data_IF_214493829282
#
_entry.id   IF_214493829282
#
_cell.length_a   1.000
_cell.length_b   1.000
_cell.length_c   1.000
_cell.angle_alpha   90.00
_cell.angle_beta   90.00
_cell.angle_gamma   90.00
#
_symmetry.space_group_name_H-M   'P 1'
#
loop_
_entity.id
_entity.type
_entity.pdbx_description
1 polymer ?
#
# COMPACT_ATOMS: atom_id res chain seq x y z
N UNK A 1 28.79 -10.03 11.48
CA UNK A 1 27.94 -9.12 10.28
C UNK A 1 26.79 -8.67 11.30
N UNK A 2 26.01 -8.03 11.37
CA UNK A 2 24.72 -7.36 11.79
C UNK A 2 23.77 -7.92 11.16
N UNK A 3 22.87 -8.21 11.94
CA UNK A 3 21.59 -9.31 11.60
C UNK A 3 20.70 -7.98 11.06
N UNK A 4 20.47 -7.57 9.54
CA UNK A 4 19.61 -6.48 9.27
C UNK A 4 17.99 -6.87 9.25
N UNK A 5 17.70 -6.97 10.99
CA UNK A 5 16.64 -7.30 10.92
C UNK A 5 15.36 -7.13 9.67
N UNK A 6 15.06 -8.05 9.05
CA UNK A 6 13.97 -7.36 7.85
C UNK A 6 12.87 -6.51 8.63
N UNK A 7 12.83 -5.02 7.77
CA UNK A 7 11.78 -4.09 8.73
C UNK A 7 10.45 -4.17 7.51
N UNK A 8 9.83 -5.19 7.15
CA UNK A 8 8.64 -4.81 6.74
C UNK A 8 7.63 -3.41 6.56
N UNK A 9 7.73 -2.62 5.35
CA UNK A 9 7.09 -1.35 5.52
C UNK A 9 6.26 -1.27 4.17
N UNK A 10 5.33 -0.51 4.49
CA UNK A 10 4.63 -0.11 3.03
C UNK A 10 4.57 1.52 3.19
N UNK A 11 4.16 2.33 1.45
CA UNK A 11 4.10 2.92 1.40
C UNK A 11 2.64 3.09 0.83
N UNK A 12 2.40 4.16 1.37
CA UNK A 12 0.64 4.89 0.85
C UNK A 12 0.34 6.44 0.21
N UNK A 13 0.25 5.91 -1.10
CA UNK A 13 0.48 7.27 -1.69
C UNK A 13 -1.34 7.70 -2.21
N UNK A 14 -1.20 9.13 -1.79
CA UNK A 14 -2.82 9.42 -1.95
C UNK A 14 -2.47 11.23 -2.42
N UNK A 15 -3.05 11.99 -2.92
CA UNK A 15 -3.16 13.41 -3.32
C UNK A 15 -3.16 13.98 -1.94
N UNK A 16 -2.48 14.91 -1.50
CA UNK A 16 -2.66 15.60 0.06
C UNK A 16 -3.94 16.47 0.11
N UNK A 17 -4.35 17.08 -0.98
CA UNK A 17 -6.02 17.37 -0.65
C UNK A 17 -6.79 16.66 -0.28
N UNK A 18 -6.66 15.64 -0.43
CA UNK A 18 -8.14 14.23 -0.22
C UNK A 18 -8.07 14.12 1.14
N UNK A 19 -7.05 14.44 1.52
CA UNK A 19 -6.50 14.29 3.04
C UNK A 19 -6.66 15.16 4.12
N UNK A 20 -7.47 16.20 3.52
CA UNK A 20 -8.13 18.09 4.59
C UNK A 20 -8.53 17.65 5.94
N UNK A 21 -9.47 16.46 6.11
CA UNK A 21 -9.83 16.32 7.23
C UNK A 21 -9.31 14.76 8.26
N UNK A 22 -7.79 14.60 7.69
CA UNK A 22 -7.22 13.53 8.13
C UNK A 22 -7.55 12.48 8.34
N UNK A 23 -8.70 11.77 7.31
CA UNK A 23 -8.99 10.63 7.25
C UNK A 23 -8.19 9.38 7.03
N UNK A 24 -7.84 9.96 5.93
CA UNK A 24 -6.71 8.86 5.06
C UNK A 24 -5.42 8.57 6.08
N UNK A 25 -4.88 10.06 6.51
CA UNK A 25 -3.61 9.60 7.73
C UNK A 25 -4.59 8.90 8.81
N UNK A 26 -5.62 9.06 9.11
CA UNK A 26 -6.60 7.98 10.01
C UNK A 26 -6.64 7.14 10.06
N UNK A 27 -6.72 6.05 8.67
CA UNK A 27 -7.06 4.69 8.38
C UNK A 27 -5.30 4.06 8.09
N UNK A 28 -4.89 5.30 7.84
CA UNK A 28 -3.08 4.79 7.82
C UNK A 28 -2.42 4.24 9.36
N UNK A 29 -2.87 5.01 10.25
CA UNK A 29 -2.66 4.61 11.85
C UNK A 29 -3.33 3.37 11.71
N UNK A 30 -4.75 3.54 11.82
CA UNK A 30 -5.85 2.34 12.22
C UNK A 30 -4.92 0.79 11.34
N UNK A 31 -4.52 0.80 9.76
CA UNK A 31 -4.60 0.34 9.19
C UNK A 31 -2.90 -0.57 9.74
N UNK A 32 -1.63 0.23 10.14
CA UNK A 32 -0.45 0.01 10.68
C UNK A 32 -0.50 -0.76 12.17
N UNK A 33 -1.79 0.04 12.80
CA UNK A 33 -1.97 -0.91 14.16
C UNK A 33 -2.61 -2.59 13.96
N UNK A 34 -3.89 -2.52 12.85
CA UNK A 34 -4.05 -3.79 12.38
C UNK A 34 -3.05 -4.93 11.78
N UNK A 35 -2.37 -4.67 10.54
CA UNK A 35 -1.32 -5.42 10.72
C UNK A 35 -0.30 -5.92 11.73
N UNK A 36 0.13 -4.71 12.58
CA UNK A 36 1.09 -5.11 13.87
C UNK A 36 0.10 -6.34 14.79
N UNK A 37 -0.94 -6.23 14.65
CA UNK A 37 -1.42 -6.94 15.80
C UNK A 37 -1.99 -8.68 14.98
N UNK A 38 -1.87 -8.65 13.25
CA UNK A 38 -2.10 -9.54 12.78
C UNK A 38 -0.97 -10.26 12.13
N UNK A 39 0.55 -9.88 12.40
CA UNK A 39 1.41 -9.83 12.06
C UNK A 39 2.16 -10.89 12.85
N UNK A 40 2.39 -9.52 14.14
CA UNK A 40 2.95 -9.65 14.96
C UNK A 40 4.53 -8.68 14.60
N UNK A 41 4.43 -8.20 13.57
CA UNK A 41 5.73 -7.39 13.19
C UNK A 41 5.66 -6.10 13.76
N UNK A 42 5.87 -6.03 14.65
CA UNK A 42 5.68 -4.64 16.04
C UNK A 42 6.66 -3.44 15.26
N UNK A 43 7.78 -3.89 14.18
CA UNK A 43 8.22 -2.59 13.80
C UNK A 43 7.54 -2.19 12.04
N UNK A 44 6.49 -2.73 11.57
CA UNK A 44 5.57 -2.28 10.65
C UNK A 44 5.13 -1.11 10.81
N UNK A 45 5.35 -0.45 9.39
CA UNK A 45 5.43 0.79 9.36
C UNK A 45 4.33 1.26 7.93
N UNK A 46 3.76 2.02 7.56
CA UNK A 46 3.17 2.50 6.78
C UNK A 46 3.48 3.97 6.44
N UNK A 47 4.53 4.38 5.69
CA UNK A 47 5.02 5.72 5.35
C UNK A 47 3.62 6.67 4.28
N UNK A 48 3.78 7.84 4.05
CA UNK A 48 3.46 8.49 3.91
C UNK A 48 4.30 9.37 3.36
N UNK A 49 4.20 10.44 1.81
CA UNK A 49 5.69 11.01 1.34
C UNK A 49 6.94 10.50 1.45
N UNK A 50 7.08 9.53 0.85
CA UNK A 50 8.59 8.80 1.11
C UNK A 50 9.53 9.94 0.02
N UNK A 51 8.98 10.77 -0.53
CA UNK A 51 9.60 11.55 -1.76
C UNK A 51 10.29 12.95 -1.27
N UNK A 52 11.09 13.49 -0.37
CA UNK A 52 11.39 14.65 -0.72
C UNK A 52 12.16 15.44 -1.34
N UNK A 53 12.16 15.48 -2.45
CA UNK A 53 12.40 15.94 -3.24
C UNK A 53 13.64 17.32 -3.08
N UNK A 54 14.62 17.40 -3.14
CA UNK A 54 15.35 18.79 -2.77
C UNK A 54 15.31 19.39 -4.44
N UNK A 55 15.54 20.38 -4.67
CA UNK A 55 15.66 21.30 -5.75
C UNK A 55 17.23 20.68 -6.31
N UNK A 56 17.05 20.66 -7.80
CA UNK A 56 18.37 19.58 -8.32
C UNK A 56 18.41 18.53 -8.37
N UNK A 57 17.61 17.70 -7.68
CA UNK A 57 17.44 16.08 -7.71
C UNK A 57 16.96 15.43 -8.66
N UNK A 58 18.09 14.62 -9.42
CA UNK A 58 16.65 13.72 -10.28
C UNK A 58 15.15 12.82 -9.63
N UNK A 59 14.49 12.74 -9.36
CA UNK A 59 13.06 12.39 -8.87
C UNK A 59 12.75 11.02 -9.17
N UNK A 60 13.23 10.72 -10.52
CA UNK A 60 13.18 9.36 -10.95
C UNK A 60 14.05 8.41 -10.31
N UNK A 61 15.29 8.82 -10.07
CA UNK A 61 16.33 7.86 -9.00
C UNK A 61 16.26 8.09 -7.53
N UNK A 62 15.86 9.12 -7.24
CA UNK A 62 15.10 9.19 -5.97
C UNK A 62 13.76 8.40 -5.69
N UNK A 63 12.83 8.26 -6.48
CA UNK A 63 11.57 7.34 -6.50
C UNK A 63 12.15 5.83 -6.62
N UNK A 64 12.86 5.49 -7.15
CA UNK A 64 13.38 4.13 -7.86
C UNK A 64 14.02 3.42 -6.15
N UNK A 65 14.94 4.66 -5.31
CA UNK A 65 15.54 3.74 -4.48
C UNK A 65 14.57 3.95 -3.04
N UNK A 66 13.31 4.71 -3.19
CA UNK A 66 12.93 4.61 -2.10
C UNK A 66 11.55 3.87 -2.15
N UNK A 67 11.38 3.25 -3.67
CA UNK A 67 10.19 2.03 -4.09
C UNK A 67 11.21 1.14 -3.80
N UNK A 68 12.42 0.80 -3.69
CA UNK A 68 13.39 -0.38 -3.32
C UNK A 68 13.25 -0.42 -2.18
N UNK A 69 13.18 0.31 -1.33
CA UNK A 69 12.97 0.69 0.66
C UNK A 69 11.74 -0.04 1.20
N UNK A 70 10.90 -0.33 0.27
CA UNK A 70 9.33 -0.23 0.98
C UNK A 70 9.16 -1.88 -0.15
N UNK A 71 8.51 -2.55 0.90
CA UNK A 71 7.69 -3.32 0.10
C UNK A 71 6.69 -3.63 -0.20
N UNK A 72 5.66 -2.90 0.46
CA UNK A 72 4.06 -3.05 -0.12
C UNK A 72 3.71 -1.07 -0.74
N UNK A 73 2.95 -1.42 -1.94
CA UNK A 73 1.86 -0.36 -2.23
C UNK A 73 1.01 -0.29 -2.16
N UNK A 74 0.24 1.15 -1.06
CA UNK A 74 -0.96 1.33 -0.95
C UNK A 74 -1.85 2.63 -1.65
N UNK A 75 -2.34 2.15 -2.92
CA UNK A 75 -3.09 3.59 -3.66
C UNK A 75 -4.06 3.84 -2.76
N UNK A 76 -4.38 5.29 -2.74
CA UNK A 76 -5.55 5.60 -2.05
C UNK A 76 -6.42 5.95 -3.53
N UNK A 77 -7.31 5.46 -4.20
CA UNK A 77 -7.83 5.67 -5.27
C UNK A 77 -9.30 6.66 -5.12
N UNK A 78 -8.66 7.82 -5.82
CA UNK A 78 -9.56 9.10 -6.22
C UNK A 78 -9.57 9.47 -7.70
N UNK A 79 -10.37 10.43 -8.15
CA UNK A 79 -10.58 11.44 -9.18
C UNK A 79 -9.51 11.94 -8.65
N UNK A 80 -8.58 13.15 -7.95
CA UNK A 80 -7.41 13.38 -8.23
C UNK A 80 -6.19 12.19 -7.84
N UNK A 81 -6.24 11.16 -7.48
CA UNK A 81 -4.92 10.29 -7.50
C UNK A 81 -4.69 9.59 -9.53
N UNK A 82 -5.66 9.76 -10.20
CA UNK A 82 -5.36 9.36 -11.84
C UNK A 82 -5.47 10.75 -12.32
N UNK A 83 -5.48 12.01 -11.87
CA UNK A 83 -4.57 12.92 -11.99
C UNK A 83 -3.94 13.51 -11.98
N UNK A 84 -3.03 13.01 -10.85
CA UNK A 84 -1.82 13.27 -10.24
C UNK A 84 -0.57 12.96 -10.31
N UNK A 85 0.28 13.44 -11.89
CA UNK A 85 1.50 12.78 -12.22
C UNK A 85 2.57 12.57 -11.09
N UNK A 86 2.67 12.63 -10.18
CA UNK A 86 3.18 11.78 -8.84
C UNK A 86 3.01 10.39 -8.65
N UNK A 87 1.65 10.46 -8.50
CA UNK A 87 0.72 9.36 -7.75
C UNK A 87 0.70 8.11 -9.20
N UNK A 88 0.80 8.52 -10.37
CA UNK A 88 1.04 7.54 -11.43
C UNK A 88 2.00 7.56 -11.96
N UNK A 89 3.49 8.02 -11.25
CA UNK A 89 4.20 7.86 -11.58
C UNK A 89 4.99 6.73 -10.56
N UNK A 90 4.49 6.89 -9.06
CA UNK A 90 4.72 6.02 -8.27
C UNK A 90 4.26 4.26 -8.69
N UNK A 91 2.38 4.89 -8.93
CA UNK A 91 1.56 3.38 -9.52
C UNK A 91 2.69 3.00 -10.07
N UNK A 92 3.11 3.54 -11.80
CA UNK A 92 4.39 2.86 -12.47
C UNK A 92 5.03 1.86 -12.18
N UNK A 93 5.88 3.01 -11.04
CA UNK A 93 6.68 2.34 -10.65
C UNK A 93 6.97 1.25 -10.43
N UNK A 94 6.04 1.25 -8.96
CA UNK A 94 5.84 -0.12 -8.29
C UNK A 94 4.84 -1.49 -8.95
N UNK A 95 4.09 -1.03 -10.28
CA UNK A 95 3.88 -2.38 -11.00
C UNK A 95 4.70 -2.68 -12.05
N UNK A 96 6.19 -1.66 -12.06
CA UNK A 96 6.92 -2.60 -12.82
C UNK A 96 8.01 -3.07 -12.30
N UNK A 97 7.94 -2.86 -10.74
CA UNK A 97 8.69 -3.65 -9.98
C UNK A 97 8.09 -5.17 -9.75
N UNK A 98 6.77 -4.68 -9.44
CA UNK A 98 6.29 -6.25 -10.00
C UNK A 98 6.36 -6.94 -10.83
N UNK A 99 6.82 -6.25 -12.06
CA UNK A 99 6.87 -7.42 -13.27
C UNK A 99 8.08 -7.67 -12.84
N UNK A 100 9.02 -6.65 -12.38
CA UNK A 100 10.68 -7.67 -12.07
C UNK A 100 10.96 -8.86 -11.38
N UNK A 101 9.66 -8.44 -10.18
CA UNK A 101 10.15 -9.73 -8.78
C UNK A 101 8.78 -11.06 -9.63
N UNK A 102 8.52 -10.85 -10.52
CA UNK A 102 7.40 -11.43 -11.23
C UNK A 102 6.30 -11.74 -9.61
N UNK A 103 5.97 -11.09 -9.57
CA UNK A 103 4.85 -10.60 -8.35
C UNK A 103 3.47 -9.96 -8.82
N UNK A 104 2.23 -10.24 -8.28
CA UNK A 104 1.15 -9.71 -8.29
C UNK A 104 0.77 -9.39 -6.81
N UNK A 105 1.51 -8.91 -5.64
CA UNK A 105 0.35 -8.74 -4.35
C UNK A 105 1.49 -7.71 -3.81
N UNK A 106 2.28 -7.30 -4.35
CA UNK A 106 3.00 -6.18 -3.92
C UNK A 106 2.11 -4.31 -3.55
N UNK A 107 1.26 -4.40 -4.27
CA UNK A 107 0.36 -2.89 -5.26
C UNK A 107 -0.89 -3.49 -4.34
N UNK A 108 -1.74 -3.48 -2.90
CA UNK A 108 -2.51 -3.37 -2.59
C UNK A 108 -3.99 -1.73 -2.48
N UNK A 109 -4.34 -2.00 -3.52
CA UNK A 109 -5.24 -0.46 -4.20
C UNK A 109 -6.35 -0.34 -3.25
N UNK A 110 -7.46 0.25 -2.40
CA UNK A 110 -8.02 1.04 -1.49
C UNK A 110 -8.62 1.69 -2.39
N UNK A 111 -10.09 1.94 -2.91
CA UNK A 111 -10.82 2.03 -3.45
C UNK A 111 -11.50 3.55 -2.51
N UNK A 112 -10.86 4.67 -3.14
CA UNK A 112 -11.73 5.87 -1.81
C UNK A 112 -13.08 6.72 -2.15
N UNK A 113 -13.00 6.54 -3.30
CA UNK A 113 -13.97 7.94 -4.13
C UNK A 113 -14.05 7.53 -5.39
N UNK A 114 -15.50 7.10 -5.77
CA UNK A 114 -16.06 7.14 -7.03
C UNK A 114 -14.90 7.76 -8.43
N UNK A 115 -14.33 7.11 -9.22
CA UNK A 115 -13.65 7.80 -10.33
C UNK A 115 -14.66 7.12 -11.39
N UNK A 116 -14.70 8.44 -11.95
CA UNK A 116 -15.48 7.26 -13.66
C UNK A 116 -14.75 6.19 -14.38
N UNK A 117 -13.19 6.98 -14.23
CA UNK A 117 -12.40 5.98 -15.18
C UNK A 117 -11.92 4.87 -14.70
N UNK A 118 -12.18 4.66 -13.27
CA UNK A 118 -12.00 3.44 -12.36
C UNK A 118 -13.15 2.25 -12.41
N UNK A 119 -14.08 3.41 -12.35
CA UNK A 119 -16.09 2.35 -12.40
C UNK A 119 -16.04 2.14 -13.89
N UNK A 120 -15.85 2.41 -15.28
CA UNK A 120 -15.96 2.52 -16.22
C UNK A 120 -15.15 1.10 -16.69
N UNK A 121 -16.08 -0.02 -17.77
CA UNK A 121 -15.34 -0.61 -18.30
C UNK A 121 -14.93 -0.73 -19.71
N UNK A 122 -14.34 0.77 -19.77
CA UNK A 122 -13.69 0.99 -20.76
C UNK A 122 -12.05 0.75 -21.10
N UNK A 123 -11.56 0.92 -21.93
CA UNK A 123 -9.90 0.52 -21.85
C UNK A 123 -8.98 1.95 -22.42
N UNK A 124 -9.33 3.11 -21.75
CA UNK A 124 -9.43 4.12 -21.91
C UNK A 124 -8.16 4.10 -20.79
N UNK A 125 -8.45 4.05 -19.71
CA UNK A 125 -6.96 4.40 -19.20
C UNK A 125 -6.91 3.42 -18.39
N UNK A 126 -5.36 2.70 -19.02
CA UNK A 126 -4.73 1.67 -18.80
C UNK A 126 -4.29 1.43 -17.52
N UNK A 127 -4.48 2.13 -16.62
CA UNK A 127 -3.52 1.87 -15.24
C UNK A 127 -4.82 1.59 -14.58
N UNK A 128 -6.04 2.78 -14.57
CA UNK A 128 -7.62 2.42 -14.01
C UNK A 128 -7.93 0.45 -14.14
N UNK A 129 -7.70 0.52 -15.85
CA UNK A 129 -8.17 -0.66 -15.93
C UNK A 129 -7.27 -1.69 -15.27
N UNK A 130 -5.86 -1.97 -15.58
CA UNK A 130 -4.96 -2.69 -14.75
C UNK A 130 -5.25 -3.06 -12.97
N UNK A 131 -5.44 -1.80 -12.28
CA UNK A 131 -5.80 -1.54 -11.09
C UNK A 131 -7.45 -2.38 -10.38
N UNK A 132 -8.31 -2.13 -11.90
CA UNK A 132 -9.49 -2.76 -11.48
C UNK A 132 -9.14 -4.19 -11.64
N UNK A 133 -8.74 -4.69 -12.30
CA UNK A 133 -8.15 -6.13 -12.18
C UNK A 133 -7.98 -7.07 -11.00
N UNK A 134 -7.31 -5.41 -9.85
CA UNK A 134 -6.53 -6.79 -8.88
C UNK A 134 -7.60 -6.68 -8.17
N UNK A 135 -7.47 -7.81 -6.97
CA UNK A 135 -8.25 -7.00 -5.58
C UNK A 135 -7.89 -6.40 -4.95
N UNK A 136 -9.18 -4.81 -4.87
CA UNK A 136 -9.11 -3.86 -3.69
C UNK A 136 -9.85 -3.88 -2.58
N UNK A 137 -10.05 -3.15 -1.52
CA UNK A 137 -10.74 -3.07 -0.80
C UNK A 137 -11.13 -2.01 -0.98
N UNK A 138 -12.59 -1.56 -1.07
CA UNK A 138 -13.94 -0.74 -1.51
C UNK A 138 -13.75 -0.18 0.04
N UNK A 139 -13.68 1.01 0.16
CA UNK A 139 -13.34 1.90 1.39
C UNK A 139 -14.58 2.89 1.40
N UNK A 140 -15.38 3.12 0.22
CA UNK A 140 -16.15 4.01 -0.12
C UNK A 140 -17.42 4.34 0.90
N UNK A 141 -17.90 3.42 1.23
CA UNK A 141 -19.10 3.16 2.50
C UNK A 141 -18.23 3.65 3.54
N UNK A 142 -17.01 3.57 3.92
CA UNK A 142 -16.42 3.90 5.16
C UNK A 142 -15.49 5.37 5.68
N UNK A 143 -15.69 5.52 4.29
CA UNK A 143 -14.68 6.93 4.32
C UNK A 143 -15.23 8.02 5.12
N UNK A 144 -16.56 8.13 5.16
CA UNK A 144 -16.83 9.60 5.96
C UNK A 144 -17.68 8.91 7.39
N UNK A 145 -17.09 7.73 8.09
CA UNK A 145 -17.33 6.98 9.58
C UNK A 145 -15.91 7.83 10.12
N UNK A 146 -16.75 8.76 11.54
CA UNK A 146 -16.14 9.18 12.03
C UNK A 146 -15.32 8.54 13.16
N UNK A 147 -13.99 7.79 12.54
CA UNK A 147 -13.12 6.72 13.43
C UNK A 147 -12.69 7.18 14.50
N UNK A 148 -12.73 8.55 14.35
CA UNK A 148 -12.46 9.01 15.61
C UNK A 148 -13.09 9.10 17.28
N UNK A 149 -14.23 9.11 16.90
CA UNK A 149 -15.39 9.73 17.82
C UNK A 149 -14.76 8.66 19.05
N UNK A 150 -14.57 8.90 20.35
CA UNK A 150 -14.78 7.65 21.56
C UNK A 150 -15.80 7.12 21.89
N UNK A 151 -16.79 6.98 21.13
CA UNK A 151 -17.81 6.48 21.29
C UNK A 151 -18.25 5.48 19.51
N UNK A 152 -17.08 5.08 19.13
CA UNK A 152 -17.27 4.93 17.72
C UNK A 152 -17.27 3.23 17.82
N UNK A 153 -16.85 2.25 19.01
CA UNK A 153 -17.03 1.30 19.30
C UNK A 153 -18.32 0.52 19.51
N UNK A 154 -19.49 1.67 19.62
CA UNK A 154 -20.81 1.17 19.92
C UNK A 154 -21.76 0.62 18.85
N UNK A 155 -21.18 1.16 17.04
CA UNK A 155 -21.88 1.54 16.24
C UNK A 155 -21.44 0.46 15.27
N UNK A 156 -22.20 -0.04 14.52
CA UNK A 156 -22.09 -1.51 13.52
C UNK A 156 -21.11 -0.94 12.32
N UNK A 157 -21.06 0.44 12.32
CA UNK A 157 -19.94 0.52 11.48
C UNK A 157 -18.26 0.99 11.83
N UNK A 158 -18.40 0.53 13.20
CA UNK A 158 -16.97 0.03 13.76
C UNK A 158 -16.87 -1.46 13.38
N UNK A 159 -17.69 -2.37 13.67
CA UNK A 159 -17.42 -3.70 12.80
C UNK A 159 -17.04 -3.69 11.71
N UNK A 160 -17.69 -2.93 10.83
CA UNK A 160 -17.17 -2.74 9.62
C UNK A 160 -16.12 -2.13 9.02
N UNK A 161 -15.37 -1.41 10.02
CA UNK A 161 -14.36 -0.87 9.92
C UNK A 161 -13.16 -1.86 10.16
N UNK A 162 -13.37 -2.69 11.27
CA UNK A 162 -12.37 -3.19 11.70
C UNK A 162 -12.26 -4.89 10.55
N UNK A 163 -13.51 -5.15 10.09
CA UNK A 163 -13.29 -6.39 9.19
C UNK A 163 -13.06 -6.11 7.84
N UNK A 164 -12.72 -4.46 7.59
CA UNK A 164 -11.78 -3.72 6.42
C UNK A 164 -10.55 -3.92 6.56
N UNK A 165 -10.15 -3.51 8.14
CA UNK A 165 -8.86 -3.21 8.43
C UNK A 165 -7.87 -4.65 8.61
N UNK A 166 -9.12 -5.84 9.25
CA UNK A 166 -8.13 -7.40 9.03
C UNK A 166 -8.16 -7.97 7.84
N UNK A 167 -9.43 -7.31 7.17
CA UNK A 167 -8.89 -7.90 5.35
C UNK A 167 -7.74 -7.54 4.82
N UNK A 168 -7.70 -6.57 5.15
CA UNK A 168 -6.37 -5.65 4.60
C UNK A 168 -4.63 -6.43 5.15
N UNK A 169 -5.06 -6.30 6.52
CA UNK A 169 -3.94 -6.70 7.06
C UNK A 169 -3.42 -8.24 7.33
N UNK A 170 -4.67 -9.18 6.81
CA UNK A 170 -4.34 -10.66 6.55
C UNK A 170 -3.60 -10.44 5.43
N UNK A 171 -4.00 -10.17 4.04
CA UNK A 171 -3.52 -10.22 2.94
C UNK A 171 -2.02 -9.25 3.40
N UNK A 172 -1.67 -8.20 3.70
CA UNK A 172 0.12 -7.94 4.20
C UNK A 172 0.36 -9.11 4.56
N UNK A 173 -0.44 -9.61 5.43
CA UNK A 173 0.74 -10.74 6.18
C UNK A 173 1.12 -12.19 5.30
N UNK A 174 0.03 -12.64 4.55
CA UNK A 174 0.33 -13.58 3.51
C UNK A 174 1.47 -13.29 2.41
N UNK A 175 1.16 -12.05 2.22
CA UNK A 175 2.28 -11.31 0.75
C UNK A 175 3.49 -10.88 1.83
N UNK A 176 3.60 -10.74 2.87
CA UNK A 176 5.05 -11.05 3.83
C UNK A 176 5.64 -12.62 4.03
N UNK A 177 4.75 -13.34 4.42
CA UNK A 177 4.84 -14.53 4.44
C UNK A 177 5.50 -15.32 2.86
N UNK A 178 5.04 -15.13 1.82
CA UNK A 178 5.34 -15.23 0.79
C UNK A 178 7.18 -14.62 0.51
N UNK A 179 7.11 -13.51 0.76
CA UNK A 179 8.23 -12.65 0.30
C UNK A 179 9.31 -13.57 1.39
N UNK A 180 9.14 -13.73 2.67
CA UNK A 180 10.35 -14.48 3.33
C UNK A 180 10.63 -15.84 3.29
N UNK A 181 9.90 -16.83 2.99
CA UNK A 181 9.50 -17.95 1.84
C UNK A 181 10.62 -17.61 0.94
N UNK A 182 10.89 -17.12 0.23
CA UNK A 182 11.48 -17.09 -1.03
C UNK A 182 12.71 -16.22 -0.97
N UNK A 183 12.85 -15.31 0.46
CA UNK A 183 14.19 -14.73 0.48
C UNK A 183 15.27 -15.85 1.21
N UNK A 184 14.61 -17.12 2.22
CA UNK A 184 15.01 -18.21 2.72
C UNK A 184 15.46 -19.22 1.42
N UNK A 185 14.53 -19.30 0.30
CA UNK A 185 14.81 -20.11 -0.83
C UNK A 185 15.88 -19.80 -1.62
N UNK A 186 16.49 -18.44 -1.70
CA UNK A 186 17.35 -17.89 -2.48
C UNK A 186 18.59 -17.92 -1.30
N UNK A 187 18.45 -18.04 -0.21
CA UNK A 187 20.14 -17.88 0.95
C UNK A 187 20.58 -19.63 0.70
N UNK A 188 19.65 -20.59 0.34
CA UNK A 188 19.27 -21.96 0.75
C UNK A 188 20.30 -22.38 -0.41
N UNK A 189 19.91 -21.26 -1.68
CA UNK A 189 20.51 -22.09 -2.97
C UNK A 189 21.62 -21.41 -3.43
N UNK A 190 22.12 -20.26 -2.92
CA UNK A 190 23.40 -19.59 -2.74
C UNK A 190 24.33 -20.22 -2.07
N UNK A 191 23.91 -21.00 -0.68
CA UNK A 191 24.64 -21.94 0.20
C UNK A 191 25.24 -23.52 -0.55
N UNK A 192 23.94 -23.75 -1.28
CA UNK A 192 24.78 -25.26 -2.27
C UNK A 192 24.95 -25.14 -3.28
N UNK A 193 25.47 -23.80 -3.58
CA UNK A 193 26.69 -23.73 -4.59
C UNK A 193 27.83 -23.26 -4.27
N UNK A 194 28.21 -23.10 -3.17
CA UNK A 194 29.40 -22.69 -2.47
C UNK A 194 30.00 -23.64 -1.56
N UNK A 195 29.46 -25.31 -1.76
CA UNK A 195 29.59 -26.47 -1.15
C UNK A 195 30.55 -27.55 -1.96
#
# INVERSE_FOLDING_TARGET
MKDQKFKPTAFMSYVRSDDSDKRISKLRELLTEAVRRNTGFETFEIFQDVIHIRWGEDWEDKLKKSINEVIFFIPILTPRFFKSKYCICELRAFLDREKELNRKDLTLPIYYRNDPKFDSNTREDELAFKLKKRAFIDWRDLKNVPIEAQNFSSRDEYSKVQERLDSLAIQIREALERVENEGELAENNDSNIKA
#
